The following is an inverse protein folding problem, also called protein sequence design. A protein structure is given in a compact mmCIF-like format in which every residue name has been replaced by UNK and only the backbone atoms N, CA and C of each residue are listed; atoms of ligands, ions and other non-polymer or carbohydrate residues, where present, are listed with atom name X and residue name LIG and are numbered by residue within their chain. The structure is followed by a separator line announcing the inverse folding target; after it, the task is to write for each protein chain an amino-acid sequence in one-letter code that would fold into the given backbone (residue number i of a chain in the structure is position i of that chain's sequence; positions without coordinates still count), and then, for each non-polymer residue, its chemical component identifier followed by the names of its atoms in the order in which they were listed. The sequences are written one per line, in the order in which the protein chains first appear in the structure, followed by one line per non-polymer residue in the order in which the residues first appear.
data_IF_253397718496
#
_entry.id   IF_253397718496
#
_cell.length_a   1.000
_cell.length_b   1.000
_cell.length_c   1.000
_cell.angle_alpha   90.00
_cell.angle_beta   90.00
_cell.angle_gamma   90.00
#
_symmetry.space_group_name_H-M   'P 1'
#
loop_
_entity.id
_entity.type
_entity.pdbx_description
1 polymer ?
#
# COMPACT_ATOMS: atom_id res chain seq x y z
N UNK A 1 -1.68 -43.47 2.47
CA UNK A 1 -2.94 -43.17 1.62
C UNK A 1 -2.48 -41.93 1.41
N UNK A 2 -3.31 -41.38 0.25
CA UNK A 2 -3.30 -40.35 -0.37
C UNK A 2 -3.53 -38.53 0.52
N UNK A 3 -2.71 -37.74 0.68
CA UNK A 3 -3.42 -36.99 1.38
C UNK A 3 -4.51 -36.03 0.96
N UNK A 4 -5.22 -35.92 1.84
CA UNK A 4 -6.62 -35.13 1.71
C UNK A 4 -7.02 -34.39 2.54
N UNK A 5 -6.32 -32.81 2.36
CA UNK A 5 -6.30 -31.64 3.01
C UNK A 5 -7.66 -30.79 2.52
N UNK A 6 -7.75 -30.77 3.92
CA UNK A 6 -9.01 -29.19 4.30
C UNK A 6 -8.30 -28.20 5.10
N UNK A 7 -8.84 -27.30 4.36
CA UNK A 7 -7.77 -25.74 5.21
C UNK A 7 -8.81 -24.89 5.86
N UNK A 8 -8.24 -24.64 6.94
CA UNK A 8 -9.77 -23.47 7.96
C UNK A 8 -8.62 -22.50 8.08
N UNK A 9 -9.42 -21.36 7.12
CA UNK A 9 -9.08 -19.78 7.18
C UNK A 9 -9.53 -18.72 8.02
N UNK A 10 -8.78 -18.69 9.00
CA UNK A 10 -9.76 -17.43 9.64
C UNK A 10 -9.76 -16.38 9.78
N UNK A 11 -11.15 -15.94 9.50
CA UNK A 11 -11.75 -14.02 8.83
C UNK A 11 -12.24 -13.77 10.18
N UNK A 12 -13.24 -14.41 10.99
CA UNK A 12 -14.49 -13.68 11.82
C UNK A 12 -13.38 -12.64 13.28
N UNK A 13 -12.09 -12.48 13.27
CA UNK A 13 -11.36 -11.31 13.75
C UNK A 13 -11.87 -10.06 13.70
N UNK A 14 -12.37 -9.57 14.49
CA UNK A 14 -12.93 -8.14 15.01
C UNK A 14 -12.08 -6.89 14.29
N UNK A 15 -10.72 -7.45 13.93
CA UNK A 15 -9.70 -6.60 14.08
C UNK A 15 -9.34 -5.23 14.84
N UNK A 16 -9.98 -5.04 16.05
CA UNK A 16 -10.18 -3.81 16.94
C UNK A 16 -9.13 -2.65 17.65
N UNK A 17 -8.04 -3.62 17.07
CA UNK A 17 -7.07 -2.85 17.34
C UNK A 17 -6.14 -1.90 15.96
N UNK A 18 -6.86 -2.16 14.80
CA UNK A 18 -6.78 -1.14 13.74
C UNK A 18 -7.22 0.30 13.68
N UNK A 19 -8.17 0.76 14.25
CA UNK A 19 -9.06 1.70 14.18
C UNK A 19 -10.09 1.87 12.58
N UNK A 20 -10.04 0.84 11.83
CA UNK A 20 -10.32 0.90 10.67
C UNK A 20 -12.11 0.67 11.18
N UNK A 21 -12.54 1.24 10.29
CA UNK A 21 -14.69 0.72 10.08
C UNK A 21 -15.13 -0.64 9.64
N UNK A 22 -13.90 -0.88 8.77
CA UNK A 22 -14.16 -1.93 8.10
C UNK A 22 -12.99 -3.38 8.82
N UNK A 23 -13.20 -4.67 8.74
CA UNK A 23 -12.25 -5.82 8.51
C UNK A 23 -11.26 -5.69 8.18
N UNK A 24 -10.26 -5.59 8.95
CA UNK A 24 -8.84 -5.33 8.73
C UNK A 24 -8.39 -6.56 7.03
N UNK A 25 -9.15 -7.35 6.92
CA UNK A 25 -8.45 -8.61 6.23
C UNK A 25 -9.03 -8.04 5.14
N UNK A 26 -9.96 -7.34 4.59
CA UNK A 26 -10.27 -6.24 3.25
C UNK A 26 -9.45 -5.02 3.30
N UNK A 27 -8.29 -5.20 3.78
CA UNK A 27 -7.43 -3.33 3.47
C UNK A 27 -6.78 -4.26 2.13
N UNK A 28 -6.44 -3.23 0.99
CA UNK A 28 -5.69 -3.89 -0.34
C UNK A 28 -4.14 -3.71 0.15
N UNK A 29 -3.79 -4.75 -0.09
CA UNK A 29 -2.26 -4.67 -0.63
C UNK A 29 -1.99 -4.62 -2.23
N UNK A 30 -2.28 -3.97 -2.43
CA UNK A 30 -1.78 -3.79 -4.25
C UNK A 30 -3.36 -4.21 -4.67
N UNK A 31 -3.27 -5.03 -5.72
CA UNK A 31 -4.45 -5.49 -6.34
C UNK A 31 -5.19 -6.37 -5.07
N UNK A 32 -4.72 -6.88 -4.66
CA UNK A 32 -5.69 -7.97 -3.91
C UNK A 32 -5.74 -7.39 -2.65
N UNK A 33 -6.79 -7.55 -1.92
CA UNK A 33 -6.69 -7.32 0.30
C UNK A 33 -5.66 -8.69 0.36
N UNK A 34 -5.93 -8.30 1.97
CA UNK A 34 -4.90 -9.25 2.47
C UNK A 34 -5.70 -10.74 2.51
N UNK A 35 -7.25 -10.97 3.08
CA UNK A 35 -7.74 -11.97 2.81
C UNK A 35 -7.63 -12.72 1.32
N UNK A 36 -7.69 -11.58 0.24
CA UNK A 36 -7.43 -12.01 -1.30
C UNK A 36 -6.31 -12.79 -1.32
N UNK A 37 -5.08 -12.32 -0.65
CA UNK A 37 -4.01 -13.06 -1.34
C UNK A 37 -3.52 -14.52 -0.11
N UNK A 38 -3.82 -14.26 0.73
CA UNK A 38 -3.65 -15.77 2.11
C UNK A 38 -4.83 -16.71 0.87
N UNK A 39 -5.88 -16.29 0.47
CA UNK A 39 -6.83 -17.30 0.03
C UNK A 39 -5.90 -18.35 -1.33
N UNK A 40 -5.27 -17.19 -2.50
CA UNK A 40 -4.55 -17.47 -3.61
C UNK A 40 -3.37 -18.38 -2.91
N UNK A 41 -2.65 -17.62 -1.87
CA UNK A 41 -1.65 -18.58 -1.29
C UNK A 41 -2.35 -20.29 -1.28
N UNK A 42 -3.32 -20.30 0.11
CA UNK A 42 -3.72 -21.28 0.21
C UNK A 42 -3.99 -22.23 -1.49
N UNK A 43 -5.05 -22.14 -2.21
CA UNK A 43 -5.15 -22.25 -3.12
C UNK A 43 -4.49 -23.39 -3.66
N UNK A 44 -2.97 -22.72 -3.88
CA UNK A 44 -2.13 -23.60 -4.84
C UNK A 44 -1.45 -24.89 -3.88
N UNK A 45 -1.83 -25.36 -3.20
CA UNK A 45 -1.74 -26.49 -2.21
C UNK A 45 -2.28 -27.51 -2.73
N UNK A 46 -1.01 -28.20 -3.17
CA UNK A 46 -1.41 -29.63 -3.41
C UNK A 46 -2.04 -30.59 -2.95
N UNK A 47 -3.21 -31.42 -3.00
CA UNK A 47 -4.01 -32.60 -2.22
C UNK A 47 -5.17 -31.93 -1.09
N UNK A 48 -5.39 -30.06 -1.84
CA UNK A 48 -6.16 -29.26 -0.88
C UNK A 48 -7.61 -30.00 -1.30
N UNK A 49 -8.60 -30.11 -0.71
CA UNK A 49 -10.01 -30.69 -1.02
C UNK A 49 -10.98 -29.73 -0.99
N UNK A 50 -10.80 -28.32 -0.17
CA UNK A 50 -11.48 -27.60 0.32
C UNK A 50 -10.67 -26.49 1.11
N UNK A 51 -11.50 -25.13 1.19
CA UNK A 51 -11.05 -24.48 2.10
C UNK A 51 -12.30 -23.96 2.89
N UNK A 52 -12.69 -23.94 4.12
CA UNK A 52 -13.38 -23.42 5.17
C UNK A 52 -12.86 -22.21 6.08
N UNK A 53 -13.50 -20.90 5.06
CA UNK A 53 -13.66 -19.98 5.66
C UNK A 53 -14.53 -18.87 6.36
N UNK A 54 -14.07 -18.86 7.89
CA UNK A 54 -14.40 -18.48 8.79
C UNK A 54 -14.78 -16.95 9.10
N UNK A 55 -15.76 -16.42 9.45
CA UNK A 55 -15.98 -15.71 9.13
C UNK A 55 -16.88 -14.57 9.81
N UNK A 56 -17.18 -13.29 10.53
CA UNK A 56 -17.71 -12.83 11.28
C UNK A 56 -19.32 -12.63 10.92
N UNK A 57 -19.72 -12.55 12.19
CA UNK A 57 -21.47 -12.64 11.97
C UNK A 57 -21.79 -11.15 11.03
N UNK A 58 -22.43 -11.51 9.97
CA UNK A 58 -23.16 -10.25 9.11
C UNK A 58 -21.94 -9.97 7.82
N UNK A 59 -20.55 -10.81 8.13
CA UNK A 59 -19.90 -10.59 6.83
C UNK A 59 -19.98 -11.60 5.82
N UNK A 60 -20.68 -12.16 5.52
CA UNK A 60 -21.16 -13.46 4.74
C UNK A 60 -20.79 -13.39 3.35
N UNK A 61 -22.00 -12.55 2.83
CA UNK A 61 -22.64 -11.95 1.56
C UNK A 61 -21.54 -11.11 0.62
N UNK A 62 -20.84 -10.09 2.01
CA UNK A 62 -19.83 -9.32 1.46
C UNK A 62 -18.58 -10.06 1.20
N UNK A 63 -18.59 -11.22 2.28
CA UNK A 63 -17.23 -12.01 1.89
C UNK A 63 -17.06 -12.73 0.54
N UNK A 64 -18.50 -13.39 0.40
CA UNK A 64 -18.62 -14.35 -0.93
C UNK A 64 -18.57 -13.44 -1.65
N UNK A 65 -19.12 -12.32 -1.98
CA UNK A 65 -18.41 -11.46 -3.70
C UNK A 65 -16.91 -10.76 -3.54
N UNK A 66 -16.58 -10.87 -2.47
CA UNK A 66 -15.25 -9.80 -2.45
C UNK A 66 -14.04 -11.14 -2.58
N UNK A 67 -14.49 -12.41 -2.57
CA UNK A 67 -13.84 -13.62 -3.12
C UNK A 67 -13.74 -14.07 -4.58
N UNK A 68 -14.89 -13.68 -5.00
CA UNK A 68 -15.54 -14.28 -6.01
C UNK A 68 -15.14 -14.05 -7.34
N UNK A 69 -13.96 -12.78 -7.11
CA UNK A 69 -12.78 -11.97 -8.50
C UNK A 69 -11.93 -13.11 -8.31
N UNK A 70 -11.38 -14.06 -7.78
CA UNK A 70 -9.94 -14.57 -7.52
C UNK A 70 -10.33 -15.92 -8.66
N UNK A 71 -11.58 -16.51 -8.70
CA UNK A 71 -11.89 -17.72 -9.43
C UNK A 71 -11.23 -18.77 -9.32
N UNK A 72 -11.18 -19.21 -7.74
CA UNK A 72 -10.76 -20.54 -7.19
C UNK A 72 -10.88 -21.94 -7.62
N UNK A 73 -10.02 -22.18 -8.21
CA UNK A 73 -10.50 -24.07 -8.18
C UNK A 73 -11.10 -25.06 -7.35
N UNK A 74 -10.46 -24.24 -6.17
CA UNK A 74 -10.60 -25.01 -5.09
C UNK A 74 -12.27 -25.02 -4.69
N UNK A 75 -13.00 -25.66 -3.83
CA UNK A 75 -14.35 -24.91 -3.22
C UNK A 75 -14.10 -24.27 -2.09
N UNK A 76 -15.02 -23.07 -1.76
CA UNK A 76 -14.85 -22.30 -0.50
C UNK A 76 -16.12 -22.48 -0.02
N UNK A 77 -16.07 -23.55 1.33
CA UNK A 77 -16.99 -23.16 2.04
C UNK A 77 -16.82 -21.62 3.08
N UNK A 78 -18.24 -20.64 3.21
CA UNK A 78 -18.64 -19.97 3.94
C UNK A 78 -19.06 -20.27 5.30
N UNK A 79 -18.73 -20.14 7.14
CA UNK A 79 -18.53 -20.57 7.65
C UNK A 79 -19.02 -19.18 8.62
N UNK A 80 -19.89 -19.75 9.79
CA UNK A 80 -19.72 -18.72 11.25
C UNK A 80 -19.72 -18.73 12.25
N UNK A 81 -18.37 -17.72 12.32
CA UNK A 81 -17.48 -18.20 13.02
C UNK A 81 -18.31 -18.20 14.91
N UNK A 82 -17.14 -18.76 16.23
CA UNK A 82 -17.64 -18.38 17.27
C UNK A 82 -17.58 -16.88 18.23
N UNK A 83 -17.74 -17.17 19.51
CA UNK A 83 -17.11 -16.15 20.52
C UNK A 83 -15.63 -15.76 20.41
N UNK A 84 -15.33 -16.49 20.70
CA UNK A 84 -13.37 -16.66 20.38
C UNK A 84 -12.82 -17.38 19.52
N UNK A 85 -11.79 -17.08 19.00
CA UNK A 85 -10.88 -17.84 17.99
C UNK A 85 -10.98 -19.47 17.97
N UNK A 86 -10.91 -19.98 18.82
CA UNK A 86 -10.83 -21.81 19.07
C UNK A 86 -12.08 -22.16 18.58
N UNK A 87 -13.03 -21.42 19.53
CA UNK A 87 -14.97 -21.47 18.58
C UNK A 87 -14.81 -21.01 17.14
N UNK A 88 -14.20 -20.38 16.95
CA UNK A 88 -14.29 -20.14 15.56
C UNK A 88 -13.59 -21.32 14.82
N UNK A 89 -12.74 -21.90 15.13
CA UNK A 89 -11.73 -23.44 15.01
C UNK A 89 -12.55 -24.15 14.67
N UNK A 90 -13.20 -24.62 15.52
CA UNK A 90 -14.52 -25.84 16.05
C UNK A 90 -15.76 -25.51 15.10
N UNK A 91 -16.43 -24.28 14.94
CA UNK A 91 -17.32 -24.54 13.68
C UNK A 91 -16.70 -24.95 12.41
N UNK A 92 -15.51 -24.27 11.80
CA UNK A 92 -14.80 -24.75 11.04
C UNK A 92 -14.46 -26.13 10.58
N UNK A 93 -13.85 -26.82 11.88
CA UNK A 93 -13.76 -28.10 12.07
C UNK A 93 -14.99 -29.12 11.75
N UNK A 94 -16.17 -28.73 11.89
CA UNK A 94 -17.56 -29.36 11.97
C UNK A 94 -17.53 -29.31 10.18
N UNK A 95 -17.40 -28.33 9.93
CA UNK A 95 -17.81 -28.55 8.28
C UNK A 95 -16.74 -28.66 7.36
N UNK A 96 -15.51 -29.67 7.87
CA UNK A 96 -14.83 -30.42 6.94
C UNK A 96 -15.03 -31.65 6.64
N UNK A 97 -14.67 -31.86 5.81
CA UNK A 97 -15.80 -33.04 4.49
C UNK A 97 -15.04 -34.46 5.34
N UNK A 98 -16.02 -35.31 5.33
CA UNK A 98 -15.08 -36.49 6.05
C UNK A 98 -14.23 -36.99 5.24
N UNK A 99 -13.84 -37.35 3.74
CA UNK A 99 -12.76 -37.88 3.42
C UNK A 99 -11.36 -36.98 3.64
N UNK A 100 -11.53 -35.73 4.51
CA UNK A 100 -10.38 -35.35 4.59
C UNK A 100 -9.59 -36.20 6.38
N UNK A 101 -8.15 -36.35 5.76
CA UNK A 101 -7.26 -36.90 6.74
C UNK A 101 -6.44 -36.07 7.41
N UNK A 102 -6.09 -34.71 6.69
CA UNK A 102 -5.15 -33.65 7.45
C UNK A 102 -6.16 -31.98 7.35
N UNK A 103 -6.19 -31.53 8.22
CA UNK A 103 -6.85 -30.64 8.96
C UNK A 103 -5.82 -29.59 8.97
N UNK A 104 -5.50 -28.33 8.28
CA UNK A 104 -4.92 -27.12 8.25
C UNK A 104 -5.35 -25.94 8.78
N UNK A 105 -5.43 -24.94 9.50
CA UNK A 105 -5.77 -24.08 10.27
C UNK A 105 -4.56 -22.60 9.81
N UNK A 106 -5.68 -22.16 9.53
CA UNK A 106 -4.64 -20.51 8.89
C UNK A 106 -5.43 -19.18 9.26
N UNK A 107 -3.96 -18.21 9.66
CA UNK A 107 -5.06 -17.11 9.71
C UNK A 107 -5.19 -16.15 8.64
N UNK A 108 -6.32 -16.01 8.15
CA UNK A 108 -6.59 -14.93 7.21
C UNK A 108 -5.94 -13.52 6.77
N UNK A 109 -5.47 -13.06 8.17
CA UNK A 109 -4.24 -12.09 7.78
C UNK A 109 -3.02 -12.23 8.04
N UNK A 110 -2.69 -13.30 7.56
CA UNK A 110 -0.97 -13.87 7.29
C UNK A 110 -1.03 -13.72 5.96
N UNK A 111 -1.01 -12.67 4.66
CA UNK A 111 -0.89 -12.84 3.48
C UNK A 111 0.58 -13.60 2.81
N UNK A 112 1.37 -13.40 3.53
CA UNK A 112 2.49 -14.06 3.22
C UNK A 112 3.15 -15.31 3.36
N UNK A 113 2.30 -16.75 3.98
CA UNK A 113 2.48 -17.25 4.04
C UNK A 113 2.66 -18.32 2.92
N UNK A 114 3.92 -19.18 2.67
CA UNK A 114 4.05 -19.47 1.03
C UNK A 114 3.59 -21.15 1.06
N UNK A 115 2.97 -21.42 -0.09
CA UNK A 115 2.41 -22.97 -0.47
C UNK A 115 3.60 -23.62 0.49
N UNK A 116 4.71 -23.59 0.06
CA UNK A 116 5.81 -24.68 0.61
C UNK A 116 5.67 -24.48 1.89
N UNK A 117 5.11 -23.73 3.28
CA UNK A 117 4.77 -23.96 4.56
C UNK A 117 3.80 -24.91 4.46
N UNK A 118 2.36 -24.77 3.74
CA UNK A 118 1.47 -25.22 3.99
C UNK A 118 1.94 -26.92 3.64
N UNK A 119 2.55 -27.43 2.51
CA UNK A 119 2.65 -28.28 1.85
C UNK A 119 3.64 -29.10 3.43
N UNK A 120 4.67 -27.98 3.89
CA UNK A 120 5.49 -28.73 4.81
C UNK A 120 5.30 -29.36 6.21
N UNK A 121 4.13 -28.51 6.66
CA UNK A 121 3.18 -28.53 7.77
C UNK A 121 2.28 -29.33 7.64
N UNK A 122 1.22 -30.01 6.17
CA UNK A 122 0.54 -30.85 6.10
C UNK A 122 1.35 -31.98 6.05
N UNK A 123 2.84 -32.51 5.15
CA UNK A 123 3.75 -33.64 5.75
C UNK A 123 4.23 -34.04 7.06
N UNK A 124 4.57 -33.17 7.85
CA UNK A 124 4.64 -34.00 9.20
C UNK A 124 3.54 -33.59 9.91
N UNK A 125 2.29 -32.65 9.89
CA UNK A 125 1.56 -33.59 10.54
C UNK A 125 0.46 -34.95 9.81
N UNK A 126 1.07 -35.28 8.72
CA UNK A 126 0.86 -36.53 8.41
C UNK A 126 1.40 -37.31 9.31
N UNK A 127 2.56 -37.55 9.05
CA UNK A 127 3.85 -38.23 9.41
C UNK A 127 3.78 -38.06 11.45
N UNK A 128 3.56 -37.36 12.16
CA UNK A 128 3.91 -37.21 13.86
C UNK A 128 2.29 -36.62 14.10
N UNK A 129 1.60 -36.23 13.71
CA UNK A 129 -0.35 -36.19 14.01
C UNK A 129 -0.01 -34.90 14.30
N UNK A 130 0.51 -34.06 14.44
CA UNK A 130 0.12 -32.35 14.72
C UNK A 130 1.36 -31.76 14.51
N UNK A 131 1.44 -30.47 13.65
CA UNK A 131 2.64 -29.65 13.13
C UNK A 131 2.13 -28.25 12.81
N UNK A 132 3.38 -27.23 13.86
CA UNK A 132 3.24 -25.77 13.19
C UNK A 132 4.58 -25.18 12.67
N UNK A 133 3.87 -24.04 11.86
CA UNK A 133 5.25 -23.19 11.87
C UNK A 133 5.60 -22.30 12.65
N UNK A 134 7.18 -21.92 12.92
CA UNK A 134 7.63 -21.28 13.46
C UNK A 134 9.17 -20.94 13.13
N UNK A 135 9.55 -19.67 13.91
CA UNK A 135 10.73 -19.32 13.88
C UNK A 135 11.34 -18.96 14.89
N UNK A 136 12.63 -19.01 15.15
CA UNK A 136 13.73 -18.78 16.23
C UNK A 136 13.40 -17.75 16.82
N UNK A 137 13.25 -16.80 17.84
CA UNK A 137 13.04 -15.61 19.06
C UNK A 137 14.27 -15.51 18.60
N UNK A 138 14.42 -13.96 18.04
CA UNK A 138 15.58 -12.74 17.88
C UNK A 138 15.70 -12.30 19.22
N UNK A 139 14.96 -11.47 19.45
CA UNK A 139 14.85 -10.94 20.90
C UNK A 139 15.36 -11.33 22.32
N UNK A 140 16.26 -10.92 23.05
CA UNK A 140 16.04 -11.48 24.25
C UNK A 140 14.75 -11.85 25.56
N UNK A 141 14.47 -12.65 25.47
CA UNK A 141 12.93 -12.53 25.99
C UNK A 141 12.98 -12.72 27.57
N UNK A 142 12.31 -11.71 28.43
CA UNK A 142 12.26 -11.98 29.97
C UNK A 142 11.11 -12.26 30.45
N UNK A 143 10.80 -13.20 31.41
CA UNK A 143 9.80 -13.39 32.30
C UNK A 143 9.34 -12.32 33.33
N UNK A 144 8.60 -11.55 33.15
CA UNK A 144 8.37 -10.55 34.21
C UNK A 144 7.28 -10.85 35.26
N UNK A 145 7.11 -10.15 36.59
CA UNK A 145 5.63 -10.30 37.26
C UNK A 145 5.23 -9.45 36.94
N UNK A 146 3.42 -8.98 38.10
CA UNK A 146 2.87 -8.19 37.52
C UNK A 146 3.05 -6.92 37.71
N UNK A 147 4.55 -6.43 38.34
CA UNK A 147 4.79 -5.17 38.74
C UNK A 147 6.10 -4.90 37.54
N UNK A 148 6.01 -5.46 36.48
CA UNK A 148 6.94 -5.52 35.57
C UNK A 148 8.41 -5.41 35.55
N UNK A 149 8.78 -6.44 36.75
CA UNK A 149 9.83 -6.47 37.18
C UNK A 149 10.06 -7.79 36.73
N UNK A 150 11.61 -7.87 36.19
CA UNK A 150 12.39 -9.33 35.30
C UNK A 150 12.31 -10.46 36.86
N UNK A 151 11.82 -11.60 36.21
CA UNK A 151 11.79 -12.69 37.47
C UNK A 151 13.05 -13.35 36.61
N UNK A 152 12.86 -13.61 35.14
CA UNK A 152 13.87 -14.73 34.73
C UNK A 152 14.02 -14.42 33.35
N UNK A 153 15.27 -14.53 32.54
CA UNK A 153 16.09 -14.51 30.78
C UNK A 153 15.79 -15.61 30.48
N UNK A 154 14.50 -16.09 29.84
CA UNK A 154 14.71 -17.10 28.74
C UNK A 154 15.72 -17.62 27.93
N UNK A 155 16.06 -19.10 28.11
CA UNK A 155 17.55 -19.54 26.84
C UNK A 155 16.75 -19.36 25.94
N UNK A 156 17.07 -18.47 24.78
CA UNK A 156 16.68 -17.92 23.62
C UNK A 156 16.48 -18.70 22.06
N UNK A 157 17.82 -19.96 22.54
CA UNK A 157 17.91 -20.98 21.67
C UNK A 157 16.59 -21.82 21.78
N UNK A 158 16.04 -21.79 23.38
CA UNK A 158 15.00 -22.84 23.20
C UNK A 158 13.33 -22.20 23.12
N UNK A 159 13.39 -21.30 22.48
CA UNK A 159 12.31 -20.25 21.96
C UNK A 159 11.76 -19.89 20.68
N UNK A 160 10.64 -20.17 20.14
CA UNK A 160 10.46 -20.26 18.71
C UNK A 160 8.98 -19.03 18.89
N UNK A 161 8.79 -18.75 18.10
CA UNK A 161 7.71 -17.71 17.69
C UNK A 161 6.86 -18.36 16.75
N UNK A 162 5.88 -18.84 17.33
CA UNK A 162 5.08 -19.42 16.57
C UNK A 162 3.89 -18.91 15.31
N UNK A 163 3.70 -19.24 14.27
CA UNK A 163 3.42 -18.91 13.44
C UNK A 163 1.69 -19.77 12.89
N UNK A 164 1.24 -19.40 11.77
CA UNK A 164 0.39 -20.46 11.26
C UNK A 164 0.94 -20.23 9.65
N UNK A 165 0.72 -21.72 9.17
CA UNK A 165 -0.85 -22.49 9.40
C UNK A 165 -0.16 -23.41 10.20
N UNK A 166 -1.47 -23.69 10.92
CA UNK A 166 -0.90 -25.23 11.89
C UNK A 166 -1.86 -26.26 11.57
N UNK A 167 -1.07 -27.36 11.45
CA UNK A 167 -1.76 -28.97 10.67
C UNK A 167 -1.68 -29.67 11.45
N UNK A 168 -2.97 -30.85 11.39
CA UNK A 168 -3.24 -31.37 11.87
C UNK A 168 -3.57 -33.07 11.61
N UNK A 169 -3.71 -34.45 12.02
CA UNK A 169 -4.54 -35.39 11.86
C UNK A 169 -6.21 -35.20 12.16
N UNK A 170 -7.01 -35.14 11.24
CA UNK A 170 -8.31 -34.48 11.45
C UNK A 170 -8.92 -35.32 12.63
N UNK A 171 -8.67 -36.66 13.39
CA UNK A 171 -9.20 -37.34 14.10
C UNK A 171 -8.74 -37.14 15.67
N UNK A 172 -7.33 -36.30 15.46
CA UNK A 172 -6.49 -35.78 16.73
C UNK A 172 -7.42 -34.64 17.08
N UNK A 173 -7.30 -33.79 16.23
CA UNK A 173 -7.82 -32.50 16.24
C UNK A 173 -8.66 -32.82 16.42
N UNK A 174 -9.99 -33.33 16.09
CA UNK A 174 -11.37 -33.38 16.93
C UNK A 174 -10.97 -33.84 18.53
N UNK A 175 -10.82 -34.56 18.51
CA UNK A 175 -10.50 -35.04 20.19
C UNK A 175 -10.11 -33.85 21.07
N UNK A 176 -8.72 -33.19 20.43
CA UNK A 176 -8.23 -32.35 21.31
C UNK A 176 -8.83 -30.93 21.59
N UNK A 177 -9.90 -30.77 20.55
CA UNK A 177 -11.06 -29.24 20.79
C UNK A 177 -12.57 -29.89 21.63
N UNK A 178 -12.77 -31.16 21.40
CA UNK A 178 -13.51 -31.96 22.49
C UNK A 178 -13.32 -32.02 23.78
N UNK A 179 -12.17 -32.42 24.03
CA UNK A 179 -11.47 -32.68 25.87
C UNK A 179 -11.13 -31.22 26.37
N UNK A 180 -10.84 -29.97 25.34
CA UNK A 180 -10.52 -28.42 25.64
C UNK A 180 -11.84 -27.98 25.96
N UNK A 181 -12.90 -28.16 25.11
CA UNK A 181 -14.51 -27.77 25.12
C UNK A 181 -14.98 -28.40 26.78
N UNK A 182 -15.05 -29.95 26.65
CA UNK A 182 -15.22 -30.38 28.14
C UNK A 182 -14.67 -30.18 29.77
N UNK A 183 -13.41 -29.49 29.47
CA UNK A 183 -12.90 -29.41 30.88
C UNK A 183 -12.26 -27.71 30.80
N UNK A 184 -13.31 -26.95 29.82
CA UNK A 184 -13.54 -25.32 29.52
C UNK A 184 -11.86 -24.98 29.36
N UNK A 185 -11.19 -25.40 29.00
CA UNK A 185 -9.88 -24.97 28.41
C UNK A 185 -9.47 -24.22 27.50
N UNK A 186 -9.21 -23.00 27.38
CA UNK A 186 -8.86 -21.92 26.27
C UNK A 186 -7.35 -21.99 26.06
N UNK A 187 -7.44 -22.71 24.82
CA UNK A 187 -5.75 -22.02 24.66
C UNK A 187 -5.08 -21.28 23.74
N UNK A 188 -4.20 -20.75 23.50
CA UNK A 188 -3.22 -19.41 22.79
C UNK A 188 -3.09 -19.67 21.64
N UNK A 189 -3.21 -20.79 20.91
CA UNK A 189 -3.23 -21.48 19.41
C UNK A 189 -3.91 -22.79 19.38
N UNK A 190 -4.07 -23.33 17.97
CA UNK A 190 -4.63 -24.76 17.95
C UNK A 190 -3.58 -25.93 18.10
N UNK A 191 -2.51 -25.82 18.53
CA UNK A 191 -0.99 -26.94 18.67
C UNK A 191 -1.56 -26.53 20.44
N UNK A 192 -1.74 -25.80 21.44
CA UNK A 192 -1.54 -25.94 22.43
C UNK A 192 -2.80 -26.92 22.95
N UNK A 193 -4.04 -27.34 22.08
CA UNK A 193 -5.18 -27.76 22.77
C UNK A 193 -4.39 -29.26 22.11
N UNK A 194 -3.81 -29.84 21.20
CA UNK A 194 -3.02 -30.96 21.41
C UNK A 194 -1.49 -31.52 22.33
N UNK A 195 -1.07 -30.47 22.81
CA UNK A 195 -0.38 -30.21 24.05
C UNK A 195 -0.99 -30.52 25.56
N UNK A 196 -2.46 -29.71 25.55
CA UNK A 196 -2.91 -30.36 26.35
C UNK A 196 -3.51 -31.82 26.52
N UNK A 197 -3.87 -32.42 25.67
CA UNK A 197 -3.75 -34.21 25.19
C UNK A 197 -2.59 -34.85 25.91
N UNK A 198 -1.10 -33.70 25.98
CA UNK A 198 -0.21 -34.93 26.19
C UNK A 198 0.73 -35.49 24.84
N UNK A 199 -0.04 -34.90 23.93
CA UNK A 199 0.76 -35.40 22.30
C UNK A 199 2.01 -34.13 21.92
N UNK A 200 2.68 -34.54 21.19
CA UNK A 200 3.70 -33.55 20.96
C UNK A 200 3.13 -33.32 19.50
N UNK A 201 4.15 -31.84 19.42
CA UNK A 201 3.67 -30.99 18.19
C UNK A 201 4.89 -31.05 17.43
N UNK A 202 5.42 -30.88 16.44
CA UNK A 202 6.28 -30.69 15.39
C UNK A 202 6.29 -29.21 15.14
N UNK A 203 7.69 -28.55 15.23
CA UNK A 203 7.86 -27.25 14.17
C UNK A 203 8.62 -27.87 13.22
N UNK A 204 7.63 -26.67 12.23
CA UNK A 204 8.46 -26.35 10.85
C UNK A 204 8.95 -25.16 10.67
N UNK A 205 10.13 -25.21 10.31
CA UNK A 205 10.39 -23.60 9.48
C UNK A 205 9.76 -23.01 9.18
N UNK A 206 9.57 -21.35 9.69
CA UNK A 206 9.11 -20.51 9.05
C UNK A 206 9.94 -19.89 8.44
N UNK A 207 9.16 -18.43 8.25
CA UNK A 207 9.76 -16.96 7.70
C UNK A 207 9.61 -16.32 8.24
N UNK A 208 10.25 -15.05 8.77
CA UNK A 208 10.06 -14.00 9.19
C UNK A 208 9.60 -13.03 8.41
N UNK A 209 8.95 -12.98 7.23
CA UNK A 209 7.96 -12.17 6.28
C UNK A 209 7.22 -12.86 6.63
N UNK A 210 6.30 -14.32 7.14
CA UNK A 210 5.10 -14.43 7.62
C UNK A 210 4.52 -13.98 8.31
N UNK A 211 4.71 -12.67 8.83
CA UNK A 211 3.64 -11.41 9.65
C UNK A 211 2.42 -11.47 9.32
N UNK A 212 1.65 -11.39 10.49
CA UNK A 212 0.37 -11.68 10.72
C UNK A 212 -0.14 -10.01 11.00
N UNK A 213 -0.65 -9.48 9.95
CA UNK A 213 -0.67 -7.95 9.45
C UNK A 213 -2.04 -7.68 11.17
N UNK A 214 -1.48 -6.87 11.80
CA UNK A 214 -2.65 -6.57 12.77
C UNK A 214 -2.30 -5.49 13.52
N UNK A 215 -1.51 -4.31 12.87
CA UNK A 215 -1.21 -3.07 13.10
C UNK A 215 -1.31 -2.40 11.68
N UNK A 216 -1.29 -0.83 11.54
CA UNK A 216 -1.44 -0.12 10.17
C UNK A 216 -0.34 -0.49 10.05
N UNK A 217 1.48 -0.48 10.78
CA UNK A 217 2.76 -0.47 10.43
C UNK A 217 2.71 -1.78 9.67
N UNK A 218 2.59 -2.84 9.77
CA UNK A 218 2.29 -3.92 9.63
C UNK A 218 1.51 -4.13 8.00
N UNK A 219 1.03 -3.56 7.41
CA UNK A 219 0.35 -3.23 6.17
C UNK A 219 1.60 -2.67 5.53
N UNK A 220 2.56 -1.76 5.68
CA UNK A 220 3.62 -1.21 4.92
C UNK A 220 5.10 -2.27 5.13
N UNK A 221 4.96 -3.08 6.22
CA UNK A 221 6.20 -3.90 6.26
C UNK A 221 5.77 -5.08 5.03
N UNK A 222 4.38 -5.35 5.34
CA UNK A 222 3.85 -6.80 4.35
C UNK A 222 3.64 -6.41 2.38
N UNK A 223 3.63 -4.41 2.27
CA UNK A 223 3.82 -3.89 1.06
C UNK A 223 5.06 -4.41 0.79
N UNK A 224 5.92 -3.82 1.53
CA UNK A 224 7.23 -3.96 1.16
C UNK A 224 7.61 -5.23 1.01
N UNK A 225 7.68 -6.51 1.72
CA UNK A 225 7.91 -7.84 1.38
C UNK A 225 7.19 -8.86 0.29
N UNK A 226 6.20 -7.89 -0.12
CA UNK A 226 5.36 -7.91 -1.63
C UNK A 226 5.86 -7.61 -2.78
N UNK A 227 6.93 -6.45 -2.37
CA UNK A 227 7.67 -5.42 -3.58
C UNK A 227 6.41 -4.61 -4.10
N UNK A 228 5.33 -4.10 -3.33
CA UNK A 228 5.05 -3.36 -3.56
C UNK A 228 5.30 -2.37 -3.10
N UNK A 229 5.63 -1.62 -4.18
CA UNK A 229 5.98 0.02 -3.93
C UNK A 229 5.22 0.94 -3.60
N UNK A 230 5.49 1.69 -2.37
CA UNK A 230 4.06 3.02 -2.08
C UNK A 230 4.92 4.21 -3.44
N UNK A 231 3.65 4.15 -4.18
CA UNK A 231 3.98 4.61 -5.65
C UNK A 231 5.20 5.47 -5.48
N UNK A 232 4.88 4.93 -7.37
CA UNK A 232 6.69 5.17 -8.15
C UNK A 232 6.64 6.53 -8.50
N UNK A 233 7.58 7.27 -7.89
CA UNK A 233 7.88 8.80 -7.62
C UNK A 233 8.21 9.25 -8.91
N UNK A 234 8.29 10.10 -10.18
CA UNK A 234 9.17 10.12 -11.58
C UNK A 234 9.56 11.85 -11.46
N UNK A 235 10.46 12.43 -11.70
CA UNK A 235 10.82 13.63 -12.05
C UNK A 235 11.03 14.14 -13.33
N UNK A 236 9.82 15.34 -13.30
CA UNK A 236 10.56 16.23 -14.67
C UNK A 236 11.60 17.29 -14.52
N UNK A 237 11.97 18.21 -15.51
CA UNK A 237 12.33 19.70 -15.40
C UNK A 237 12.28 20.33 -16.90
N UNK A 238 11.66 21.55 -16.28
CA UNK A 238 11.77 22.38 -17.49
C UNK A 238 11.95 23.44 -17.75
N UNK A 239 12.62 24.34 -18.29
CA UNK A 239 13.29 25.60 -18.77
C UNK A 239 12.33 26.53 -20.00
N UNK A 240 12.33 27.13 -19.73
CA UNK A 240 11.39 28.18 -20.62
C UNK A 240 12.06 29.75 -20.80
N UNK A 241 12.15 30.36 -21.82
CA UNK A 241 12.93 31.90 -21.94
C UNK A 241 12.40 32.98 -22.78
N UNK A 242 11.43 33.60 -22.09
CA UNK A 242 11.11 34.91 -23.45
C UNK A 242 11.76 36.01 -22.97
N UNK A 243 11.87 37.09 -24.42
CA UNK A 243 12.52 38.51 -24.57
C UNK A 243 11.43 39.18 -24.15
N UNK A 244 12.28 40.02 -23.10
CA UNK A 244 11.32 41.28 -22.75
C UNK A 244 11.15 42.41 -23.67
N UNK A 245 9.71 42.99 -23.55
CA UNK A 245 9.43 43.99 -24.71
C UNK A 245 8.53 45.15 -23.70
N UNK A 246 8.90 46.17 -24.06
CA UNK A 246 8.06 47.71 -23.86
C UNK A 246 6.31 47.55 -24.46
N UNK A 247 5.50 47.72 -23.33
CA UNK A 247 3.79 47.51 -23.50
C UNK A 247 3.80 46.54 -23.68
N UNK A 248 4.25 45.53 -22.99
CA UNK A 248 3.65 43.92 -22.82
C UNK A 248 3.49 43.97 -21.34
N UNK A 249 2.31 43.52 -21.46
CA UNK A 249 1.66 43.17 -20.04
C UNK A 249 2.71 41.88 -19.22
N UNK A 250 3.42 42.36 -18.30
CA UNK A 250 4.16 41.14 -17.09
C UNK A 250 3.08 40.06 -16.48
N UNK A 251 3.19 38.77 -17.09
CA UNK A 251 2.15 37.96 -16.22
C UNK A 251 2.95 36.84 -15.80
N UNK A 252 3.09 36.60 -14.57
CA UNK A 252 3.90 35.38 -14.15
C UNK A 252 3.37 34.63 -13.19
N UNK A 253 2.62 33.64 -12.90
CA UNK A 253 2.30 32.74 -12.08
C UNK A 253 0.84 32.81 -12.13
N UNK A 254 0.15 33.13 -13.43
CA UNK A 254 -1.06 33.72 -13.07
C UNK A 254 -1.25 35.25 -13.01
N UNK A 255 -0.52 35.78 -12.53
CA UNK A 255 -0.40 37.16 -11.24
C UNK A 255 0.33 38.05 -12.52
N UNK A 256 -0.66 39.41 -13.13
CA UNK A 256 0.06 40.63 -13.43
C UNK A 256 0.26 41.26 -12.53
N UNK A 257 1.53 41.64 -13.02
CA UNK A 257 2.32 42.54 -12.23
C UNK A 257 3.11 43.94 -13.15
N UNK A 258 2.53 44.92 -12.54
CA UNK A 258 3.14 46.08 -12.74
C UNK A 258 4.66 46.08 -13.02
N UNK A 259 4.97 46.42 -14.15
CA UNK A 259 6.49 46.31 -15.29
C UNK A 259 6.13 47.32 -16.41
N UNK A 260 7.69 48.26 -16.13
CA UNK A 260 7.28 49.04 -17.84
C UNK A 260 7.84 48.06 -19.40
N UNK A 261 8.57 46.40 -18.60
CA UNK A 261 8.82 45.64 -19.81
C UNK A 261 7.84 44.39 -19.23
N UNK A 262 7.28 43.63 -20.29
CA UNK A 262 6.48 42.48 -20.12
C UNK A 262 7.49 40.85 -21.06
N UNK A 263 6.96 39.79 -20.69
CA UNK A 263 7.58 38.69 -21.48
C UNK A 263 6.73 38.61 -22.52
N UNK A 264 7.44 38.51 -24.22
CA UNK A 264 6.60 39.04 -25.58
C UNK A 264 6.67 37.29 -26.01
N UNK A 265 5.54 36.51 -26.15
CA UNK A 265 5.39 35.56 -26.98
C UNK A 265 3.83 35.37 -27.44
N UNK A 266 3.56 34.22 -27.65
CA UNK A 266 2.07 34.11 -28.28
C UNK A 266 0.99 33.87 -27.25
N UNK A 267 1.36 32.93 -26.51
CA UNK A 267 0.08 33.20 -25.51
C UNK A 267 0.00 34.12 -24.64
N UNK A 268 0.15 34.31 -23.31
CA UNK A 268 0.01 35.63 -22.39
C UNK A 268 2.12 35.37 -21.89
N UNK A 269 2.56 34.41 -22.56
CA UNK A 269 3.85 34.83 -22.08
C UNK A 269 4.14 34.59 -20.50
N UNK A 270 3.59 33.74 -20.09
CA UNK A 270 4.15 33.19 -18.11
C UNK A 270 5.20 31.86 -18.14
N UNK A 271 6.19 32.66 -18.64
CA UNK A 271 7.11 31.95 -18.18
C UNK A 271 7.71 31.02 -17.09
N UNK A 272 7.15 31.53 -15.83
CA UNK A 272 7.05 30.50 -15.02
C UNK A 272 6.09 28.98 -15.15
N UNK A 273 4.70 29.10 -15.58
CA UNK A 273 3.87 28.59 -16.20
C UNK A 273 4.39 26.99 -17.39
N UNK A 274 4.82 27.86 -18.33
CA UNK A 274 5.62 27.52 -19.34
C UNK A 274 6.53 26.15 -18.72
N UNK A 275 7.67 26.58 -18.53
CA UNK A 275 8.68 25.83 -17.57
C UNK A 275 7.96 24.69 -16.65
N UNK A 276 6.76 25.33 -15.84
CA UNK A 276 5.86 23.97 -15.26
C UNK A 276 5.39 23.21 -15.64
N UNK A 277 5.01 23.17 -17.01
CA UNK A 277 4.32 22.80 -17.87
C UNK A 277 5.18 21.49 -18.20
N UNK A 278 6.24 22.12 -18.67
CA UNK A 278 7.55 21.24 -19.41
C UNK A 278 8.00 20.48 -18.74
N UNK A 279 8.33 20.65 -17.40
CA UNK A 279 8.39 19.89 -16.21
C UNK A 279 7.58 18.73 -16.08
N UNK A 280 6.72 19.01 -16.00
CA UNK A 280 4.94 17.92 -15.34
C UNK A 280 4.86 17.00 -16.53
N UNK A 281 4.74 17.47 -17.97
CA UNK A 281 5.01 16.46 -18.79
C UNK A 281 5.90 15.81 -19.14
N UNK A 282 7.70 16.10 -18.76
CA UNK A 282 8.88 15.55 -18.95
C UNK A 282 8.81 14.35 -18.04
N UNK A 283 8.10 14.67 -16.93
CA UNK A 283 7.73 13.65 -15.81
C UNK A 283 6.74 12.75 -15.89
N UNK A 284 5.74 12.83 -16.59
CA UNK A 284 4.87 11.90 -17.19
C UNK A 284 5.41 11.41 -18.17
N UNK A 285 6.42 11.61 -18.42
CA UNK A 285 7.11 10.89 -20.03
C UNK A 285 5.93 11.72 -21.34
N UNK A 286 5.63 12.44 -21.49
CA UNK A 286 5.56 13.16 -22.96
C UNK A 286 6.26 14.20 -22.70
N UNK A 287 5.89 14.36 -24.35
CA UNK A 287 6.51 16.09 -25.38
C UNK A 287 6.40 17.56 -24.72
N UNK A 288 7.04 18.07 -25.10
CA UNK A 288 6.72 19.76 -24.82
C UNK A 288 5.82 20.47 -24.82
N UNK A 289 5.43 21.35 -23.97
CA UNK A 289 4.30 21.82 -24.56
C UNK A 289 4.07 22.39 -26.20
N UNK A 290 4.91 22.97 -26.69
CA UNK A 290 5.03 23.25 -28.53
C UNK A 290 4.07 21.88 -28.89
N UNK A 291 4.49 20.67 -28.76
CA UNK A 291 3.85 19.76 -29.52
C UNK A 291 1.75 19.66 -28.73
N UNK A 292 1.66 20.15 -27.55
CA UNK A 292 0.54 19.50 -27.45
C UNK A 292 -0.53 21.37 -27.40
N UNK A 293 0.57 22.34 -27.80
CA UNK A 293 -0.02 24.05 -27.87
C UNK A 293 0.91 24.51 -28.75
N UNK A 294 0.66 23.94 -30.02
CA UNK A 294 1.55 24.69 -31.10
C UNK A 294 1.22 26.05 -31.47
N UNK A 295 2.02 27.12 -31.41
CA UNK A 295 2.10 28.29 -31.47
C UNK A 295 1.57 28.96 -32.97
N UNK A 296 1.37 28.37 -34.05
CA UNK A 296 1.13 28.26 -34.88
C UNK A 296 -0.59 27.95 -35.03
N UNK A 297 -1.37 27.40 -34.02
CA UNK A 297 -2.76 27.40 -34.03
C UNK A 297 -3.41 28.73 -33.34
N UNK A 298 -4.20 29.65 -33.93
CA UNK A 298 -4.85 30.34 -33.54
C UNK A 298 -5.51 30.64 -32.70
N UNK A 299 -6.32 29.20 -31.55
CA UNK A 299 -7.03 28.83 -30.70
C UNK A 299 -5.86 29.70 -29.21
N UNK A 300 -4.39 29.71 -29.71
CA UNK A 300 -3.93 29.90 -28.49
C UNK A 300 -3.07 30.89 -28.34
N UNK A 301 -3.53 31.98 -29.76
CA UNK A 301 -3.03 32.93 -29.26
C UNK A 301 -3.48 34.16 -28.00
N UNK A 302 -2.55 34.51 -27.35
CA UNK A 302 -3.10 35.77 -26.18
C UNK A 302 -3.60 34.59 -24.95
N UNK A 303 -3.87 33.52 -25.17
CA UNK A 303 -4.44 32.36 -23.92
C UNK A 303 -3.81 32.48 -22.37
N UNK A 304 -4.76 32.25 -21.66
CA UNK A 304 -3.75 32.31 -20.52
C UNK A 304 -3.21 30.79 -20.39
N UNK A 305 -1.57 30.91 -19.45
CA UNK A 305 -1.14 29.86 -19.71
C UNK A 305 -1.49 29.21 -18.41
N UNK A 306 -2.68 29.61 -17.36
CA UNK A 306 -3.38 29.19 -16.42
C UNK A 306 -4.39 28.09 -17.03
N UNK A 307 -5.12 28.10 -17.95
CA UNK A 307 -5.69 26.81 -18.80
C UNK A 307 -5.04 26.23 -19.57
N UNK A 308 -3.96 26.51 -20.02
CA UNK A 308 -3.04 24.90 -20.26
C UNK A 308 -2.65 24.95 -19.44
N UNK A 309 -1.99 25.09 -18.46
CA UNK A 309 -2.19 23.96 -17.30
C UNK A 309 -2.66 23.30 -16.25
N UNK A 310 -4.05 23.95 -16.42
CA UNK A 310 -5.37 22.90 -16.30
C UNK A 310 -5.41 22.01 -17.29
N UNK A 311 -4.90 21.88 -18.55
CA UNK A 311 -5.09 21.39 -19.75
C UNK A 311 -4.22 19.81 -19.67
N UNK A 312 -2.36 20.49 -19.64
CA UNK A 312 -1.42 19.80 -18.77
C UNK A 312 -2.00 18.72 -17.35
N UNK A 313 -2.57 19.23 -16.54
CA UNK A 313 -2.30 18.67 -15.29
C UNK A 313 -4.23 17.20 -15.32
N UNK A 314 -5.10 17.78 -16.37
CA UNK A 314 -5.95 16.33 -17.11
C UNK A 314 -4.66 15.41 -17.53
N UNK A 315 -4.18 15.54 -18.82
CA UNK A 315 -3.12 14.56 -19.26
C UNK A 315 -2.52 14.14 -18.53
N UNK A 316 -1.81 14.62 -17.07
CA UNK A 316 -1.72 13.63 -16.05
C UNK A 316 -2.33 12.86 -15.07
N UNK A 317 -3.68 13.28 -15.28
CA UNK A 317 -4.81 12.70 -14.20
C UNK A 317 -5.03 11.04 -15.44
N UNK A 318 -5.40 11.83 -16.61
CA UNK A 318 -5.67 10.59 -17.40
C UNK A 318 -4.89 9.20 -17.52
N UNK A 319 -3.81 9.55 -17.30
CA UNK A 319 -2.84 8.51 -16.86
C UNK A 319 -2.40 8.10 -15.54
N UNK A 320 -3.10 8.43 -15.00
CA UNK A 320 -2.89 8.39 -13.34
C UNK A 320 -1.70 8.67 -12.82
N UNK A 321 -1.27 9.75 -12.76
CA UNK A 321 -0.50 10.89 -12.63
C UNK A 321 -0.85 12.03 -11.72
N UNK A 322 0.03 12.38 -10.93
CA UNK A 322 -0.80 13.33 -9.99
C UNK A 322 1.06 13.93 -9.72
N UNK A 323 0.85 15.27 -9.67
CA UNK A 323 1.78 16.47 -9.04
C UNK A 323 2.24 15.81 -7.60
N UNK A 324 3.58 15.87 -7.28
CA UNK A 324 3.44 15.87 -5.65
C UNK A 324 4.33 17.29 -5.05
N UNK A 325 5.46 17.59 -5.43
CA UNK A 325 6.10 18.62 -5.48
C UNK A 325 6.62 19.81 -6.68
N UNK A 326 6.46 20.65 -6.43
CA UNK A 326 6.96 21.43 -7.28
C UNK A 326 8.17 22.58 -6.66
N UNK A 327 9.32 22.86 -7.49
CA UNK A 327 9.99 23.70 -7.06
C UNK A 327 10.37 24.56 -8.71
N UNK A 328 10.17 26.23 -8.15
CA UNK A 328 10.10 26.58 -9.60
C UNK A 328 11.27 27.69 -9.28
N UNK A 329 12.59 28.37 -9.99
CA UNK A 329 13.10 29.36 -9.60
C UNK A 329 13.15 30.43 -11.31
N UNK A 330 12.88 31.76 -10.81
CA UNK A 330 12.60 32.69 -11.77
C UNK A 330 13.64 33.43 -11.50
N UNK A 331 14.33 33.72 -12.87
CA UNK A 331 15.69 34.34 -13.14
C UNK A 331 15.25 35.87 -13.73
N UNK A 332 15.08 36.70 -13.24
CA UNK A 332 14.54 37.94 -13.84
C UNK A 332 15.50 38.92 -12.92
N UNK A 333 16.14 40.58 -13.63
CA UNK A 333 16.39 41.58 -12.48
C UNK A 333 15.34 42.77 -12.11
N UNK A 334 14.03 42.07 -13.52
CA UNK A 334 12.90 42.98 -13.03
C UNK A 334 11.92 42.24 -13.76
N UNK A 335 10.65 42.60 -13.08
CA UNK A 335 10.33 43.18 -12.11
C UNK A 335 10.48 42.45 -10.41
N UNK A 336 10.36 42.94 -9.55
CA UNK A 336 10.86 42.23 -8.18
C UNK A 336 9.53 41.13 -7.82
N UNK A 337 9.85 39.98 -7.69
CA UNK A 337 8.38 38.88 -7.42
C UNK A 337 7.99 38.68 -5.87
N UNK A 338 9.13 39.29 -4.51
CA UNK A 338 8.71 38.89 -4.16
C UNK A 338 7.44 39.03 -3.41
N UNK A 339 7.07 40.01 -3.48
CA UNK A 339 5.00 40.40 -3.05
C UNK A 339 4.12 39.37 -3.62
N UNK A 340 4.66 38.69 -4.60
CA UNK A 340 3.17 38.33 -5.79
C UNK A 340 3.65 37.14 -5.37
N UNK A 341 4.61 36.27 -4.48
CA UNK A 341 4.68 34.67 -4.75
C UNK A 341 3.81 33.47 -3.89
N UNK A 342 2.93 34.63 -3.30
CA UNK A 342 1.94 34.24 -2.04
C UNK A 342 0.69 33.82 -2.89
N UNK A 343 0.45 35.12 -4.14
CA UNK A 343 -0.71 34.80 -5.29
C UNK A 343 -0.81 33.73 -6.54
N UNK A 344 0.74 33.76 -6.31
CA UNK A 344 0.87 32.43 -7.82
C UNK A 344 1.17 31.15 -6.90
N UNK A 345 1.50 31.27 -5.78
CA UNK A 345 1.37 29.99 -5.00
C UNK A 345 0.37 29.56 -4.97
N UNK A 346 -0.72 30.41 -4.31
CA UNK A 346 -2.26 30.01 -4.63
C UNK A 346 -3.07 29.70 -5.52
N UNK A 347 -2.44 30.18 -7.18
CA UNK A 347 -3.27 30.08 -8.36
C UNK A 347 -2.78 29.00 -8.49
N UNK A 348 -1.13 28.45 -8.58
CA UNK A 348 -0.97 26.81 -8.68
C UNK A 348 -1.63 25.71 -8.30
N UNK A 349 -1.62 25.90 -6.99
CA UNK A 349 -2.65 25.49 -5.74
C UNK A 349 -3.99 25.07 -6.34
N UNK A 350 -4.80 26.43 -6.81
CA UNK A 350 -6.06 25.57 -7.26
C UNK A 350 -6.40 24.93 -8.70
N UNK A 351 -5.39 24.89 -9.17
CA UNK A 351 -5.30 24.15 -10.29
C UNK A 351 -4.67 22.72 -10.83
N UNK A 352 -3.67 22.56 -9.37
CA UNK A 352 -3.05 21.34 -9.28
C UNK A 352 -3.30 20.92 -8.06
N UNK A 353 -4.37 21.12 -6.80
CA UNK A 353 -4.13 20.49 -6.08
C UNK A 353 -3.84 19.77 -4.78
N UNK A 354 -3.06 20.29 -5.39
CA UNK A 354 -1.74 20.06 -4.21
C UNK A 354 -1.52 21.10 -2.87
N UNK A 355 -1.06 20.86 -1.77
CA UNK A 355 -0.59 21.23 -0.69
C UNK A 355 0.37 22.23 -1.18
N UNK A 356 -0.18 23.71 -0.47
CA UNK A 356 1.15 24.77 -0.96
C UNK A 356 2.38 24.99 0.22
N UNK A 357 2.42 23.87 1.05
CA UNK A 357 4.28 23.56 1.49
C UNK A 357 4.65 22.67 0.54
N UNK A 358 4.13 22.18 -0.17
CA UNK A 358 4.65 21.17 -1.52
C UNK A 358 4.80 22.20 -2.88
N UNK A 359 4.65 23.22 -2.70
CA UNK A 359 5.04 24.53 -4.04
C UNK A 359 5.65 25.40 -3.03
N UNK A 360 7.27 25.31 -4.42
CA UNK A 360 8.31 26.59 -4.31
C UNK A 360 8.29 27.41 -5.39
N UNK A 361 8.30 28.65 -5.12
CA UNK A 361 8.72 29.72 -6.11
C UNK A 361 9.54 30.68 -5.51
N UNK A 362 10.76 30.44 -6.27
CA UNK A 362 11.85 31.48 -5.57
C UNK A 362 12.34 32.30 -6.99
N UNK A 363 13.17 33.50 -6.48
CA UNK A 363 13.53 34.66 -7.39
C UNK A 363 15.21 35.04 -7.53
N UNK A 364 16.08 35.07 -8.69
CA UNK A 364 16.75 35.32 -8.45
C UNK A 364 17.59 35.93 -9.62
N UNK A 365 18.27 37.05 -9.84
CA UNK A 365 18.90 37.73 -10.36
C UNK A 365 19.93 37.27 -11.32
N UNK A 366 20.75 37.45 -12.46
CA UNK A 366 21.75 37.15 -13.32
C UNK A 366 22.97 37.61 -13.05
N UNK A 367 22.73 38.85 -11.86
CA UNK A 367 24.01 39.27 -11.44
C UNK A 367 24.82 40.68 -12.45
N UNK A 368 23.56 40.88 -13.25
CA UNK A 368 23.77 42.01 -14.64
C UNK A 368 24.79 41.50 -15.54
N UNK A 369 24.71 40.37 -15.26
CA UNK A 369 25.42 39.38 -16.71
C UNK A 369 24.77 38.80 -17.62
N UNK A 370 24.95 38.82 -19.10
CA UNK A 370 24.31 38.20 -20.12
C UNK A 370 23.37 39.24 -20.50
N UNK A 371 22.37 38.08 -21.20
CA UNK A 371 21.07 38.83 -21.83
C UNK A 371 19.86 39.56 -20.29
N UNK A 372 19.53 38.42 -19.47
CA UNK A 372 18.89 38.39 -18.93
C UNK A 372 19.57 39.22 -17.64
N UNK A 373 20.79 39.42 -17.54
CA UNK A 373 21.33 41.05 -16.26
C UNK A 373 21.46 41.95 -17.12
N UNK A 374 20.82 41.95 -18.44
CA UNK A 374 20.72 43.35 -19.70
C UNK A 374 19.28 43.26 -19.70
N UNK A 375 18.60 42.87 -18.50
CA UNK A 375 16.84 43.21 -18.98
C UNK A 375 16.80 42.48 -20.11
N UNK A 376 16.93 41.88 -21.11
CA UNK A 376 16.32 41.53 -22.44
C UNK A 376 15.46 40.20 -22.71
N UNK A 377 15.59 39.74 -21.24
CA UNK A 377 14.59 38.64 -21.02
C UNK A 377 14.70 38.34 -19.93
N UNK A 378 14.03 37.21 -19.59
CA UNK A 378 13.15 36.25 -18.02
C UNK A 378 13.44 34.82 -18.76
N UNK A 379 13.77 34.51 -17.35
CA UNK A 379 13.61 32.80 -18.00
C UNK A 379 13.31 32.36 -16.35
N UNK A 380 12.51 30.93 -16.27
CA UNK A 380 12.12 30.24 -15.79
C UNK A 380 12.67 28.46 -15.72
N UNK A 381 12.72 28.17 -14.53
CA UNK A 381 13.16 26.75 -14.09
C UNK A 381 12.34 25.97 -13.19
N UNK A 382 12.01 24.74 -13.87
CA UNK A 382 10.90 23.90 -12.96
C UNK A 382 11.16 22.47 -12.73
N UNK A 383 11.16 21.95 -11.22
CA UNK A 383 11.30 20.56 -11.06
C UNK A 383 10.02 20.06 -10.62
N UNK A 384 9.70 19.51 -11.22
CA UNK A 384 8.25 18.58 -10.30
C UNK A 384 8.92 16.98 -10.31
N UNK A 385 8.25 16.52 -9.29
CA UNK A 385 7.65 15.08 -8.71
C UNK A 385 6.40 14.88 -8.99
N UNK A 386 6.30 13.49 -9.78
CA UNK A 386 4.98 12.99 -9.69
C UNK A 386 5.17 12.18 -9.52
N UNK A 387 3.48 11.19 -8.52
CA UNK A 387 3.56 10.21 -8.25
C UNK A 387 2.07 9.18 -9.15
N UNK A 388 1.78 8.06 -9.16
CA UNK A 388 0.89 7.03 -9.53
C UNK A 388 -0.15 7.62 -8.23
N UNK A 389 -1.23 8.31 -9.18
CA UNK A 389 -2.55 8.32 -7.77
C UNK A 389 -3.01 7.20 -8.06
N UNK A 390 -3.71 7.31 -6.67
CA UNK A 390 -5.05 5.78 -6.84
C UNK A 390 -5.97 5.84 -8.07
N UNK A 391 -6.23 5.46 -9.17
CA UNK A 391 -7.46 5.81 -10.56
C UNK A 391 -8.75 4.95 -10.01
#
# INVERSE_FOLDING_TARGET
MDKVISCIVLAAGAGRRMAYKENKIFIPLGRYSIIQRTLQNVAKLQGLSEIILVVADGEQDYMAEHIKVLNLTVPVHIVLGGAERQDSVACGLKAVDESSNIVLVHDGARPLASTEMFSAVAEVANTYGAATVGVPATDTIKRVNTEHTVIETLKRSELYQIQTPQGFQKDLFKVAHQKAHDLNYLGTDDVSLVEYLGKPVHIVEGDYCNIKVTTPNDIAVAKRYLGIEDKRMRVGFGYDIHQLKAGRLCILGGVQIESELGPDGHSDADVLIHALMDAMLGAAGLRDIGYYFPPEDDQYKGISSMLLLEKVNSLLKERGLQAYNIDIMVISETPKLKPHIDTMKANLQSVLEIPLDRISIKATTNEMLGAIGRREGIAAQAVVSVYEGEV
#
